data_IF_286962548160
#
_entry.id   IF_286962548160
#
_cell.length_a   1.000
_cell.length_b   1.000
_cell.length_c   1.000
_cell.angle_alpha   90.00
_cell.angle_beta   90.00
_cell.angle_gamma   90.00
#
_symmetry.space_group_name_H-M   'P 1'
#
loop_
_entity.id
_entity.type
_entity.pdbx_description
1 polymer ?
#
# COMPACT_ATOMS: atom_id res chain seq x y z
N UNK A 1 -3.03 1.46 -28.09
CA UNK A 1 -3.09 2.62 -27.05
C UNK A 1 -3.45 3.93 -27.75
N UNK A 2 -4.10 4.52 -27.50
CA UNK A 2 -4.39 6.18 -27.97
C UNK A 2 -3.15 6.89 -28.10
N UNK A 3 -2.97 8.05 -29.23
CA UNK A 3 -2.18 9.07 -29.24
C UNK A 3 -2.26 9.49 -27.77
N UNK A 4 -3.30 10.09 -27.08
CA UNK A 4 -3.36 11.15 -26.64
C UNK A 4 -2.90 9.90 -25.09
N UNK A 5 -2.72 8.96 -24.62
CA UNK A 5 -2.21 8.34 -23.70
C UNK A 5 -0.98 8.36 -23.64
N UNK A 6 0.11 8.26 -24.75
CA UNK A 6 0.92 7.59 -24.81
C UNK A 6 1.57 9.70 -24.26
N UNK A 7 0.92 10.89 -25.08
CA UNK A 7 1.50 12.04 -24.68
C UNK A 7 1.55 12.34 -23.50
N UNK A 8 0.69 11.90 -22.12
CA UNK A 8 0.36 11.94 -21.05
C UNK A 8 1.49 11.55 -20.35
N UNK A 9 2.05 10.37 -20.69
CA UNK A 9 2.95 9.05 -19.90
C UNK A 9 4.56 10.00 -20.03
N UNK A 10 4.75 10.41 -20.87
CA UNK A 10 5.40 11.22 -21.59
C UNK A 10 6.04 12.13 -20.64
N UNK A 11 4.80 13.02 -20.05
CA UNK A 11 4.50 14.14 -19.22
C UNK A 11 4.68 14.00 -18.00
N UNK A 12 5.30 12.78 -17.38
CA UNK A 12 5.01 12.11 -16.09
C UNK A 12 6.71 11.92 -15.93
N UNK A 13 7.29 12.37 -14.83
CA UNK A 13 8.56 11.74 -14.43
C UNK A 13 7.98 10.53 -13.54
N UNK A 14 9.14 9.18 -13.45
CA UNK A 14 8.65 8.47 -12.43
C UNK A 14 8.96 9.09 -11.51
N UNK A 15 7.84 8.32 -10.17
CA UNK A 15 8.26 8.54 -8.70
C UNK A 15 9.49 8.26 -8.26
N UNK A 16 10.05 9.22 -7.86
CA UNK A 16 11.92 8.96 -6.67
C UNK A 16 11.36 8.27 -5.91
N UNK A 17 11.95 6.35 -6.01
CA UNK A 17 11.56 6.35 -4.64
C UNK A 17 13.12 6.25 -4.14
N UNK A 18 13.33 7.15 -2.71
CA UNK A 18 14.48 6.55 -2.01
C UNK A 18 14.40 5.88 -1.32
N UNK A 19 15.74 4.86 -1.97
CA UNK A 19 16.58 3.41 -1.72
C UNK A 19 17.27 4.33 -1.02
N UNK A 20 17.34 3.82 0.12
CA UNK A 20 18.87 4.11 1.14
C UNK A 20 19.50 2.74 0.86
N UNK A 21 20.90 2.95 1.44
CA UNK A 21 21.68 1.91 1.27
C UNK A 21 20.89 0.75 1.73
N UNK A 22 21.54 -0.35 0.68
CA UNK A 22 20.67 -1.54 1.30
C UNK A 22 21.70 -1.87 2.42
N UNK A 23 21.00 -3.06 3.67
CA UNK A 23 21.32 -3.18 4.82
C UNK A 23 22.67 -4.31 4.53
N UNK A 24 23.17 -4.84 3.92
CA UNK A 24 24.40 -5.46 3.18
C UNK A 24 25.60 -4.28 3.49
N UNK A 25 25.00 -3.18 2.61
CA UNK A 25 26.06 -2.10 2.60
C UNK A 25 26.36 -1.56 3.72
N UNK A 26 25.37 -1.23 4.65
CA UNK A 26 25.46 -0.65 6.39
C UNK A 26 26.54 -1.98 7.21
N UNK A 27 26.40 -3.21 6.75
CA UNK A 27 26.97 -3.78 7.41
C UNK A 27 28.44 -3.71 7.42
N UNK A 28 28.79 -3.97 6.00
CA UNK A 28 30.52 -3.58 5.33
C UNK A 28 30.95 -2.41 6.35
N UNK A 29 30.15 -1.53 5.93
CA UNK A 29 30.10 -0.16 7.01
C UNK A 29 30.46 -0.33 8.34
N UNK A 30 29.98 -1.00 8.97
CA UNK A 30 30.25 -0.98 10.37
C UNK A 30 29.81 -2.33 10.89
N UNK A 31 30.47 -2.99 10.79
CA UNK A 31 30.72 -5.00 11.08
C UNK A 31 30.23 -4.88 12.29
N UNK A 32 30.60 -4.38 13.69
CA UNK A 32 30.05 -4.20 14.91
C UNK A 32 28.74 -3.73 15.42
N UNK A 33 28.36 -3.43 14.41
CA UNK A 33 26.76 -2.90 14.51
C UNK A 33 25.84 -3.60 13.67
N UNK A 34 24.49 -4.10 14.18
CA UNK A 34 23.35 -4.62 13.25
C UNK A 34 22.49 -3.40 12.65
N UNK A 35 22.78 -2.99 11.63
CA UNK A 35 21.82 -2.33 10.96
C UNK A 35 20.50 -2.74 10.92
N UNK A 36 19.79 -1.48 11.21
CA UNK A 36 18.08 -1.30 11.58
C UNK A 36 17.56 -0.44 10.51
N UNK A 37 16.77 -1.11 9.86
CA UNK A 37 15.87 -0.15 8.58
C UNK A 37 14.82 0.26 9.44
N UNK A 38 14.74 2.14 9.68
CA UNK A 38 13.91 3.46 10.09
C UNK A 38 13.55 4.47 8.96
N UNK A 39 13.60 3.93 7.61
CA UNK A 39 13.55 4.89 6.48
C UNK A 39 11.99 4.78 5.98
N UNK A 40 11.66 3.74 6.10
CA UNK A 40 10.12 3.47 5.55
C UNK A 40 9.31 3.03 6.35
N UNK A 41 8.78 3.84 7.53
CA UNK A 41 7.86 3.80 8.48
C UNK A 41 7.42 2.51 8.76
N UNK A 42 8.11 1.35 9.05
CA UNK A 42 7.64 0.25 9.43
C UNK A 42 7.12 0.20 10.63
N UNK A 43 6.27 -0.66 11.09
CA UNK A 43 6.04 -0.77 12.44
C UNK A 43 7.22 -2.04 13.37
N UNK A 44 7.89 -2.37 13.50
CA UNK A 44 8.94 -2.92 14.38
C UNK A 44 8.36 -3.46 16.22
N UNK A 45 7.31 -2.83 16.51
CA UNK A 45 6.76 -2.87 17.63
C UNK A 45 6.12 -4.20 17.97
N UNK A 46 5.57 -4.53 16.70
CA UNK A 46 4.39 -6.36 16.67
C UNK A 46 5.46 -7.56 16.74
N UNK A 47 4.83 -7.94 17.55
CA UNK A 47 5.66 -9.17 17.70
C UNK A 47 5.88 -9.77 16.49
N UNK A 48 7.03 -10.60 16.08
CA UNK A 48 7.15 -10.79 14.81
C UNK A 48 6.12 -12.41 15.01
N UNK A 49 6.26 -13.22 16.08
CA UNK A 49 5.44 -14.04 15.97
C UNK A 49 3.96 -14.25 15.89
N UNK A 50 3.75 -13.06 15.86
CA UNK A 50 2.26 -12.32 15.79
C UNK A 50 1.80 -12.36 13.95
N UNK A 51 2.52 -11.36 13.68
CA UNK A 51 2.37 -11.23 11.93
C UNK A 51 2.83 -12.09 11.46
N UNK A 52 3.57 -13.27 12.01
CA UNK A 52 3.85 -14.62 10.56
C UNK A 52 2.31 -15.86 11.38
N UNK A 53 1.57 -15.51 12.36
CA UNK A 53 0.76 -16.54 12.63
C UNK A 53 -0.76 -15.84 11.78
N UNK A 54 -0.45 -14.42 11.50
CA UNK A 54 -1.58 -13.63 10.85
C UNK A 54 -1.84 -14.65 9.66
N UNK A 55 -0.25 -14.58 9.04
CA UNK A 55 0.43 -15.18 7.36
C UNK A 55 -0.30 -16.20 7.14
N UNK A 56 0.52 -17.11 8.29
CA UNK A 56 0.03 -18.67 7.91
C UNK A 56 -1.07 -18.72 8.22
N UNK A 57 -2.45 -18.42 9.33
CA UNK A 57 -4.02 -18.55 8.96
C UNK A 57 -4.54 -17.57 7.39
N UNK A 58 -3.79 -16.90 7.12
CA UNK A 58 -4.28 -16.48 5.65
C UNK A 58 -4.03 -17.48 4.42
N UNK A 59 -2.50 -18.21 4.70
CA UNK A 59 -2.52 -19.14 3.57
C UNK A 59 -2.83 -20.21 3.58
N UNK A 60 -3.65 -20.65 4.64
CA UNK A 60 -4.41 -22.08 5.51
C UNK A 60 -6.23 -21.89 4.70
N UNK A 61 -6.63 -20.36 4.91
CA UNK A 61 -7.88 -20.70 5.06
C UNK A 61 -7.79 -19.82 3.13
N UNK A 62 -7.00 -20.06 2.58
CA UNK A 62 -6.98 -19.39 1.05
C UNK A 62 -6.46 -20.09 -0.13
N UNK A 63 -7.06 -20.69 -0.55
CA UNK A 63 -6.44 -21.27 -1.74
C UNK A 63 -6.00 -20.53 -3.34
N UNK A 64 -4.68 -19.82 -3.85
CA UNK A 64 -4.19 -19.14 -4.56
C UNK A 64 -4.69 -19.48 -6.21
N UNK A 65 -5.28 -20.28 -6.06
CA UNK A 65 -5.83 -20.59 -7.67
C UNK A 65 -7.51 -20.19 -7.77
N UNK A 66 -8.03 -20.08 -6.60
CA UNK A 66 -9.40 -19.39 -6.78
C UNK A 66 -9.65 -17.56 -6.45
N UNK A 67 -10.48 -17.38 -7.34
CA UNK A 67 -10.98 -16.22 -6.37
C UNK A 67 -11.91 -16.05 -5.26
N UNK A 68 -11.33 -15.35 -4.46
CA UNK A 68 -11.70 -15.32 -2.97
C UNK A 68 -12.97 -13.62 -3.07
N UNK A 69 -13.92 -14.15 -3.21
CA UNK A 69 -15.49 -12.76 -2.98
C UNK A 69 -15.92 -13.39 -2.08
N UNK A 70 -15.98 -13.81 -0.97
CA UNK A 70 -16.77 -13.33 0.09
C UNK A 70 -15.66 -12.55 1.41
N UNK A 71 -14.56 -13.22 1.48
CA UNK A 71 -13.77 -12.25 2.37
C UNK A 71 -13.99 -10.66 2.71
N UNK A 72 -14.21 -10.40 1.51
CA UNK A 72 -14.13 -8.40 1.69
C UNK A 72 -15.13 -7.83 2.55
N UNK A 73 -16.32 -9.13 1.93
CA UNK A 73 -17.96 -8.58 2.66
C UNK A 73 -17.70 -8.61 4.24
N UNK A 74 -16.77 -9.21 4.54
CA UNK A 74 -16.83 -9.81 6.40
C UNK A 74 -15.67 -8.58 6.82
N UNK A 75 -14.56 -8.72 6.01
CA UNK A 75 -13.48 -7.37 6.21
C UNK A 75 -14.28 -6.11 6.32
N UNK A 76 -14.74 -5.75 5.17
CA UNK A 76 -15.89 -4.45 5.59
C UNK A 76 -16.79 -4.07 6.90
N UNK A 77 -17.64 -4.96 7.18
CA UNK A 77 -18.43 -4.81 8.41
C UNK A 77 -17.72 -4.89 9.44
N UNK A 78 -16.52 -5.36 9.69
CA UNK A 78 -15.81 -5.63 11.01
C UNK A 78 -14.80 -4.17 11.04
N UNK A 79 -14.27 -3.54 10.05
CA UNK A 79 -13.86 -2.48 9.76
C UNK A 79 -14.85 -0.88 9.93
N UNK A 80 -15.92 -1.16 9.46
CA UNK A 80 -16.88 -0.32 9.42
C UNK A 80 -17.20 -0.22 10.98
N UNK A 81 -17.60 -1.30 11.61
CA UNK A 81 -17.88 -1.39 13.01
C UNK A 81 -16.60 -1.08 14.46
N UNK A 82 -15.28 -0.92 13.86
CA UNK A 82 -14.65 -0.47 14.01
C UNK A 82 -14.34 1.19 14.28
N UNK A 83 -14.49 1.54 12.86
CA UNK A 83 -14.95 2.86 13.05
C UNK A 83 -16.30 3.34 13.39
N UNK A 84 -16.75 2.71 13.58
CA UNK A 84 -18.29 3.45 13.75
C UNK A 84 -19.17 4.31 12.76
N UNK A 85 -19.27 3.32 11.31
CA UNK A 85 -19.54 3.82 9.97
C UNK A 85 -20.42 2.57 9.37
N UNK A 86 -21.66 3.11 8.80
CA UNK A 86 -22.40 2.06 7.87
C UNK A 86 -21.21 1.08 7.14
N UNK A 87 -21.60 -0.05 6.85
CA UNK A 87 -20.30 -0.63 5.82
C UNK A 87 -20.36 -0.63 4.09
N UNK A 88 -21.07 0.67 3.97
CA UNK A 88 -21.32 1.22 2.96
C UNK A 88 -20.35 2.12 2.54
N UNK A 89 -19.74 3.15 3.73
CA UNK A 89 -18.95 4.12 3.84
C UNK A 89 -17.74 3.47 4.01
N UNK A 90 -17.39 1.88 3.63
CA UNK A 90 -15.97 1.34 3.66
C UNK A 90 -15.54 0.67 2.62
N UNK A 91 -14.35 1.09 1.67
CA UNK A 91 -13.98 -0.12 0.39
C UNK A 91 -12.93 -0.77 0.81
N UNK A 92 -12.39 -1.96 0.42
CA UNK A 92 -11.05 -2.62 0.72
C UNK A 92 -9.94 -2.12 -0.55
N UNK A 93 -8.85 -1.72 -0.89
CA UNK A 93 -7.72 -1.55 -2.06
C UNK A 93 -6.35 -2.34 -1.28
N UNK A 94 -5.52 -2.79 -2.00
CA UNK A 94 -4.54 -3.31 -2.13
C UNK A 94 -3.04 -1.97 -1.58
N UNK A 95 -3.49 -1.52 -0.35
CA UNK A 95 -2.93 -0.47 0.18
C UNK A 95 -3.16 0.68 -0.45
N UNK A 96 -2.61 1.96 0.81
CA UNK A 96 -3.31 3.10 0.52
C UNK A 96 -2.92 3.85 -0.81
N UNK A 97 -1.91 3.23 -1.66
CA UNK A 97 -1.64 4.30 -3.26
C UNK A 97 -3.06 2.92 -3.89
N UNK A 98 -3.27 2.06 -4.19
CA UNK A 98 -4.51 1.38 -4.73
C UNK A 98 -5.83 2.42 -4.34
N UNK A 99 -6.26 2.50 -3.22
CA UNK A 99 -7.08 3.90 -3.01
C UNK A 99 -6.79 5.12 -3.23
N UNK A 100 -5.98 6.04 -3.62
CA UNK A 100 -5.41 6.61 -3.63
C UNK A 100 -5.83 7.26 -5.51
N UNK A 101 -5.25 5.79 -5.95
CA UNK A 101 -5.85 5.25 -7.48
C UNK A 101 -7.24 5.56 -7.75
N UNK A 102 -7.37 4.64 -7.40
CA UNK A 102 -9.35 4.56 -6.67
C UNK A 102 -9.67 5.81 -7.35
N UNK A 103 -9.89 6.57 -6.12
CA UNK A 103 -10.63 7.90 -5.65
C UNK A 103 -10.15 8.70 -6.79
N UNK A 104 -8.96 8.97 -7.05
CA UNK A 104 -8.37 9.62 -8.17
C UNK A 104 -9.13 9.88 -9.68
N UNK A 105 -8.94 7.96 -9.98
CA UNK A 105 -9.53 7.81 -11.40
C UNK A 105 -11.38 8.01 -11.31
N UNK A 106 -11.68 8.04 -10.18
CA UNK A 106 -13.25 8.21 -10.27
C UNK A 106 -13.70 9.52 -10.39
N UNK A 107 -13.26 10.32 -9.56
CA UNK A 107 -13.28 11.71 -9.38
C UNK A 107 -12.80 12.89 -10.73
N UNK A 108 -11.47 12.79 -11.20
CA UNK A 108 -10.95 13.33 -11.69
C UNK A 108 -10.70 12.76 -13.51
N UNK A 109 -10.77 13.86 -14.32
CA UNK A 109 -10.85 13.48 -15.64
C UNK A 109 -9.44 14.93 -16.38
N UNK A 110 -9.20 14.27 -17.85
CA UNK A 110 -7.97 15.19 -18.04
C UNK A 110 -8.71 16.59 -18.06
N UNK A 111 -7.56 17.48 -17.64
CA UNK A 111 -7.87 18.75 -17.69
C UNK A 111 -8.26 19.38 -16.29
N UNK A 112 -8.17 18.31 -15.38
CA UNK A 112 -9.43 18.74 -14.36
C UNK A 112 -7.99 19.14 -12.95
N UNK A 113 -7.84 20.08 -12.02
CA UNK A 113 -6.87 20.61 -11.32
C UNK A 113 -6.78 19.89 -9.72
N UNK A 114 -6.20 19.68 -9.00
CA UNK A 114 -6.15 19.06 -7.89
C UNK A 114 -5.27 19.56 -6.81
N UNK A 115 -5.56 20.07 -5.51
CA UNK A 115 -4.65 20.80 -4.35
C UNK A 115 -4.09 19.80 -3.43
N UNK A 116 -2.41 19.86 -3.12
CA UNK A 116 -2.13 19.18 -2.11
C UNK A 116 -0.75 19.67 -1.67
N UNK A 117 -0.96 19.45 -0.03
CA UNK A 117 0.20 20.31 0.29
C UNK A 117 1.59 19.86 -0.34
N UNK A 118 2.65 20.58 -0.07
CA UNK A 118 3.89 20.40 -0.30
C UNK A 118 4.77 20.99 0.96
N UNK A 119 5.96 20.04 1.46
CA UNK A 119 5.84 18.59 1.42
C UNK A 119 4.04 17.78 2.21
N UNK A 120 4.41 16.62 1.32
CA UNK A 120 2.91 15.88 1.89
C UNK A 120 3.53 14.68 1.31
#
# INVERSE_FOLDING_TARGET
MSLAARRLIERVSGYPVYCGPTLSLCETATPSARPLRLDQNENLFLPQAFVQGVIQKAVEDSDPRLYQSGNLTELRRELADYVGVVPDCVTVGAGGDDLIRLVTEAVLRQGDRTVIMNPT
#
